data_IF_336338898036
#
_entry.id   IF_336338898036
#
_cell.length_a   1.000
_cell.length_b   1.000
_cell.length_c   1.000
_cell.angle_alpha   90.00
_cell.angle_beta   90.00
_cell.angle_gamma   90.00
#
_symmetry.space_group_name_H-M   'P 1'
#
loop_
_entity.id
_entity.type
_entity.pdbx_description
1 polymer ?
#
# COMPACT_ATOMS: atom_id res chain seq x y z
N UNK A 1 -8.73 -20.20 0.24
CA UNK A 1 -8.51 -21.21 1.21
C UNK A 1 -8.97 -21.25 2.91
N UNK A 2 -8.51 -19.62 3.12
CA UNK A 2 -9.01 -19.46 4.45
C UNK A 2 -10.73 -19.93 4.67
N UNK A 3 -11.57 -18.80 3.86
CA UNK A 3 -12.19 -19.62 3.45
C UNK A 3 -13.34 -20.68 3.76
N UNK A 4 -12.21 -21.66 2.88
CA UNK A 4 -12.62 -22.70 2.77
C UNK A 4 -12.74 -24.08 4.10
N UNK A 5 -11.70 -23.49 4.93
CA UNK A 5 -11.14 -24.36 6.28
C UNK A 5 -12.75 -24.01 7.21
N UNK A 6 -12.87 -22.13 7.37
CA UNK A 6 -13.71 -22.06 8.20
C UNK A 6 -15.41 -22.02 7.82
N UNK A 7 -15.49 -22.89 6.54
CA UNK A 7 -16.67 -23.22 6.43
C UNK A 7 -17.60 -21.75 5.51
N UNK A 8 -16.67 -20.95 4.94
CA UNK A 8 -17.73 -19.58 3.69
C UNK A 8 -17.32 -18.86 4.66
N UNK A 9 -17.56 -18.04 3.89
CA UNK A 9 -17.81 -15.88 4.16
C UNK A 9 -19.13 -16.24 4.86
N UNK A 10 -19.79 -16.58 4.95
CA UNK A 10 -21.46 -16.80 5.97
C UNK A 10 -20.71 -17.19 7.29
N UNK A 11 -20.24 -18.13 7.56
CA UNK A 11 -19.66 -18.68 8.83
C UNK A 11 -18.48 -17.77 9.22
N UNK A 12 -17.62 -17.39 8.60
CA UNK A 12 -16.39 -16.68 9.41
C UNK A 12 -17.22 -15.15 9.70
N UNK A 13 -18.17 -14.58 8.56
CA UNK A 13 -18.92 -13.42 9.26
C UNK A 13 -19.78 -13.53 10.35
N UNK A 14 -20.04 -14.83 10.45
CA UNK A 14 -21.18 -14.99 11.50
C UNK A 14 -20.08 -15.43 12.96
N UNK A 15 -19.25 -15.81 12.97
CA UNK A 15 -17.97 -16.08 14.09
C UNK A 15 -17.12 -14.48 14.27
N UNK A 16 -17.07 -13.74 13.55
CA UNK A 16 -17.30 -12.34 13.75
C UNK A 16 -18.54 -11.62 14.67
N UNK A 17 -19.41 -11.88 13.82
CA UNK A 17 -20.50 -11.36 14.70
C UNK A 17 -21.06 -11.72 16.01
N UNK A 18 -20.52 -12.54 16.29
CA UNK A 18 -20.39 -12.98 17.91
C UNK A 18 -19.32 -12.71 18.72
N UNK A 19 -18.30 -12.84 18.45
CA UNK A 19 -17.24 -12.33 18.99
C UNK A 19 -16.91 -10.66 18.74
N UNK A 20 -17.04 -10.15 17.49
CA UNK A 20 -16.69 -8.73 18.00
C UNK A 20 -17.48 -7.65 16.81
N UNK A 21 -18.98 -7.74 17.48
CA UNK A 21 -20.07 -7.60 16.30
C UNK A 21 -19.97 -5.98 16.28
N UNK A 22 -18.98 -4.89 16.67
CA UNK A 22 -18.48 -3.38 16.02
C UNK A 22 -17.99 -3.51 14.99
N UNK A 23 -17.24 -4.46 14.03
CA UNK A 23 -16.33 -5.10 12.99
C UNK A 23 -17.53 -4.96 11.90
N UNK A 24 -18.78 -5.31 11.97
CA UNK A 24 -20.04 -5.19 11.33
C UNK A 24 -20.68 -3.87 11.12
N UNK A 25 -20.67 -3.06 12.22
CA UNK A 25 -21.13 -1.29 12.14
C UNK A 25 -20.29 -0.89 11.16
N UNK A 26 -21.20 0.12 10.71
CA UNK A 26 -20.72 0.80 9.41
C UNK A 26 -20.43 2.26 10.69
N UNK A 27 -19.35 2.40 11.46
CA UNK A 27 -18.50 3.20 12.00
C UNK A 27 -19.23 3.01 14.01
N UNK A 28 -18.06 3.31 14.74
CA UNK A 28 -17.78 3.24 15.86
C UNK A 28 -16.79 3.47 16.47
N UNK A 29 -16.28 3.93 17.76
CA UNK A 29 -15.12 4.46 18.22
C UNK A 29 -14.43 4.89 17.76
N UNK A 30 -13.23 5.17 16.75
CA UNK A 30 -12.49 5.95 16.24
C UNK A 30 -12.84 5.73 14.87
N UNK A 31 -13.86 4.92 14.57
CA UNK A 31 -14.29 5.03 12.89
C UNK A 31 -15.42 5.84 12.98
N UNK A 32 -15.87 7.25 13.45
CA UNK A 32 -16.79 7.83 13.10
C UNK A 32 -17.18 8.06 11.75
N UNK A 33 -18.72 8.63 11.21
CA UNK A 33 -18.68 8.50 9.88
C UNK A 33 -17.90 9.62 9.52
N UNK A 34 -17.48 10.97 10.65
CA UNK A 34 -17.01 11.96 10.46
C UNK A 34 -15.82 11.32 10.34
N UNK A 35 -15.18 10.64 10.70
CA UNK A 35 -13.43 10.53 10.94
C UNK A 35 -12.90 9.39 9.15
N UNK A 36 -14.00 9.07 9.26
CA UNK A 36 -13.93 8.31 7.43
C UNK A 36 -14.33 8.70 6.69
N UNK A 37 -15.12 9.66 6.64
CA UNK A 37 -15.22 10.57 5.09
C UNK A 37 -13.98 11.63 5.40
N UNK A 38 -14.09 12.62 6.62
CA UNK A 38 -12.66 13.44 6.69
C UNK A 38 -11.08 12.55 6.47
N UNK A 39 -10.89 11.65 6.73
CA UNK A 39 -9.79 10.46 5.80
C UNK A 39 -9.91 10.45 4.76
N UNK A 40 -10.66 10.06 3.80
CA UNK A 40 -11.00 9.51 2.31
C UNK A 40 -11.01 11.12 1.97
N UNK A 41 -11.29 12.19 2.09
CA UNK A 41 -10.97 13.62 1.89
C UNK A 41 -9.64 13.96 1.76
N UNK A 42 -8.57 13.60 3.13
CA UNK A 42 -7.42 13.42 2.84
C UNK A 42 -6.63 12.73 1.88
N UNK A 43 -7.14 11.44 2.44
CA UNK A 43 -6.58 10.68 1.26
C UNK A 43 -6.50 10.73 -0.28
N UNK A 44 -7.67 11.06 -0.41
CA UNK A 44 -8.26 12.01 -1.81
C UNK A 44 -7.28 13.17 -2.88
N UNK A 45 -7.12 14.12 -1.73
CA UNK A 45 -6.14 15.04 -2.17
C UNK A 45 -4.57 14.85 -1.55
N UNK A 46 -4.42 14.45 -0.83
CA UNK A 46 -3.08 13.89 -0.49
C UNK A 46 -2.63 12.85 -1.40
N UNK A 47 -2.68 11.80 -1.77
CA UNK A 47 -2.32 11.18 -3.16
C UNK A 47 -2.34 11.58 -4.68
N UNK A 48 -3.59 12.75 -4.40
CA UNK A 48 -3.08 13.28 -6.20
C UNK A 48 -2.31 14.92 -6.29
N UNK A 49 -1.60 14.77 -4.90
CA UNK A 49 -0.56 15.76 -4.69
C UNK A 49 1.15 14.83 -5.03
N UNK A 50 0.74 13.52 -4.84
CA UNK A 50 1.91 12.59 -4.83
C UNK A 50 2.41 12.65 -5.64
N UNK A 51 4.23 13.15 -5.97
CA UNK A 51 4.62 13.20 -7.40
C UNK A 51 4.82 11.87 -8.12
N UNK A 52 5.17 11.01 -7.15
CA UNK A 52 5.04 9.58 -7.83
C UNK A 52 3.76 8.86 -8.81
N UNK A 53 3.07 9.24 -8.42
CA UNK A 53 1.67 9.13 -9.34
C UNK A 53 1.78 9.98 -10.22
N UNK A 54 2.02 11.65 -10.34
CA UNK A 54 1.90 12.39 -11.67
C UNK A 54 2.79 12.43 -13.04
N UNK A 55 3.65 12.06 -12.13
CA UNK A 55 4.83 11.08 -13.13
C UNK A 55 4.44 9.95 -14.03
N UNK A 56 3.56 9.36 -13.87
CA UNK A 56 2.69 8.53 -14.52
C UNK A 56 2.11 8.94 -15.21
N UNK A 57 1.57 10.21 -15.64
CA UNK A 57 0.32 10.82 -16.38
C UNK A 57 1.10 11.15 -17.37
N UNK A 58 2.40 11.46 -17.03
CA UNK A 58 3.43 12.41 -18.09
C UNK A 58 4.34 11.60 -18.84
N UNK A 59 4.61 10.35 -18.30
CA UNK A 59 4.91 9.55 -19.29
C UNK A 59 3.72 8.37 -19.60
N UNK A 60 2.64 8.52 -19.75
CA UNK A 60 1.61 7.68 -21.10
C UNK A 60 1.80 8.22 -22.30
N UNK A 61 2.28 6.91 -22.68
CA UNK A 61 2.26 6.50 -24.12
C UNK A 61 1.23 7.17 -25.42
N UNK A 62 0.09 7.41 -24.64
CA UNK A 62 -1.15 7.95 -25.45
C UNK A 62 -2.42 8.23 -24.22
N UNK A 63 -3.21 9.12 -24.93
CA UNK A 63 -4.44 9.88 -24.22
C UNK A 63 -5.08 8.21 -23.49
N UNK A 64 -5.58 7.61 -24.84
CA UNK A 64 -6.14 6.20 -24.86
C UNK A 64 -5.53 5.33 -23.61
N UNK A 65 -3.99 4.80 -23.42
CA UNK A 65 -3.66 4.53 -21.89
C UNK A 65 -4.33 4.83 -21.23
N UNK A 66 -3.66 6.34 -20.86
CA UNK A 66 -4.23 7.09 -19.53
C UNK A 66 -5.33 7.10 -19.27
N UNK A 67 -6.48 7.34 -19.97
CA UNK A 67 -8.03 6.63 -19.51
C UNK A 67 -8.18 5.46 -19.17
N UNK A 68 -7.85 4.42 -20.30
CA UNK A 68 -8.02 2.79 -19.59
C UNK A 68 -7.34 2.81 -18.15
N UNK A 69 -5.92 3.49 -17.95
CA UNK A 69 -5.35 3.16 -16.38
C UNK A 69 -6.39 3.82 -15.44
N UNK A 70 -6.86 4.84 -15.57
CA UNK A 70 -7.92 5.80 -14.54
C UNK A 70 -9.07 4.82 -14.65
N UNK A 71 -9.86 4.42 -15.74
CA UNK A 71 -11.13 3.65 -15.40
C UNK A 71 -10.83 2.16 -14.41
N UNK A 72 -9.94 1.05 -15.23
CA UNK A 72 -9.25 0.18 -14.53
C UNK A 72 -8.57 0.14 -12.98
N UNK A 73 -8.31 1.16 -12.97
CA UNK A 73 -7.46 1.39 -11.20
C UNK A 73 -8.72 1.15 -10.10
N UNK A 74 -9.50 1.71 -9.83
CA UNK A 74 -10.01 1.53 -8.92
C UNK A 74 -10.91 0.13 -9.15
N UNK A 75 -11.02 -0.55 -10.10
CA UNK A 75 -11.47 -1.89 -9.90
C UNK A 75 -10.00 -2.89 -9.57
N UNK A 76 -8.72 -2.08 -9.48
CA UNK A 76 -8.10 -2.78 -8.78
C UNK A 76 -7.66 -3.14 -7.40
N UNK A 77 -8.37 -1.42 -7.44
CA UNK A 77 -8.20 -1.45 -5.92
C UNK A 77 -9.04 -2.35 -5.00
N UNK A 78 -10.42 -2.21 -5.39
CA UNK A 78 -11.10 -2.63 -4.85
C UNK A 78 -11.15 -4.20 -4.65
N UNK A 79 -10.53 -4.83 -6.38
CA UNK A 79 -10.12 -6.58 -5.67
C UNK A 79 -8.77 -6.88 -4.70
N UNK A 80 -7.60 -5.34 -4.84
CA UNK A 80 -7.49 -5.77 -3.40
C UNK A 80 -7.19 -5.29 -2.06
N UNK A 81 -7.74 -4.61 -2.19
CA UNK A 81 -8.54 -4.00 -0.45
C UNK A 81 -10.07 -5.20 -0.19
N UNK A 82 -10.84 -5.20 -0.81
CA UNK A 82 -11.75 -5.35 -0.19
C UNK A 82 -11.13 -6.79 0.41
N UNK A 83 -10.79 -8.39 -0.22
CA UNK A 83 -10.75 -9.11 0.23
C UNK A 83 -9.12 -9.00 1.78
N UNK A 84 -8.54 -8.37 1.48
CA UNK A 84 -7.47 -7.95 2.32
C UNK A 84 -8.32 -7.04 3.50
N UNK A 85 -8.73 -6.32 3.63
CA UNK A 85 -10.18 -5.94 4.77
C UNK A 85 -10.89 -6.83 5.11
N UNK A 86 -11.55 -7.49 4.62
CA UNK A 86 -12.51 -8.63 4.73
C UNK A 86 -11.68 -9.79 5.83
N UNK A 87 -10.83 -10.11 5.19
CA UNK A 87 -9.19 -11.34 6.01
C UNK A 87 -8.84 -10.74 7.09
N UNK A 88 -8.77 -9.42 6.93
CA UNK A 88 -8.17 -8.83 8.69
C UNK A 88 -9.59 -8.85 9.64
N UNK A 89 -10.64 -8.16 9.10
CA UNK A 89 -12.14 -8.32 10.10
C UNK A 89 -12.18 -9.65 10.61
N UNK A 90 -12.47 -10.71 9.15
CA UNK A 90 -12.70 -12.14 9.90
C UNK A 90 -11.59 -12.44 10.80
N UNK A 91 -10.26 -12.62 10.71
CA UNK A 91 -9.66 -12.94 11.51
C UNK A 91 -9.70 -12.37 13.39
N UNK A 92 -10.36 -11.64 13.70
CA UNK A 92 -10.65 -10.94 15.21
C UNK A 92 -12.07 -12.14 15.70
N UNK A 93 -13.08 -12.81 14.57
CA UNK A 93 -13.96 -13.76 14.91
C UNK A 93 -13.29 -14.96 14.59
N UNK A 94 -11.98 -15.36 14.57
CA UNK A 94 -11.26 -16.84 14.02
C UNK A 94 -10.44 -17.08 14.64
N UNK A 95 -10.37 -16.06 16.74
CA UNK A 95 -9.44 -16.82 17.36
C UNK A 95 -7.92 -17.00 17.46
N UNK A 96 -7.20 -16.26 16.40
CA UNK A 96 -6.26 -16.12 16.03
C UNK A 96 -5.66 -14.98 16.86
N UNK A 97 -4.34 -15.60 17.75
CA UNK A 97 -3.53 -14.71 18.54
C UNK A 97 -2.73 -14.17 17.72
N UNK A 98 -3.15 -12.38 17.33
CA UNK A 98 -1.92 -11.50 16.66
C UNK A 98 -1.35 -11.32 17.46
N UNK A 99 0.46 -11.05 17.39
CA UNK A 99 1.35 -10.63 18.19
C UNK A 99 1.00 -8.90 18.63
N UNK A 100 1.12 -8.51 19.24
CA UNK A 100 1.22 -6.95 19.89
C UNK A 100 2.10 -6.41 18.46
N UNK A 101 1.50 -5.16 17.42
CA UNK A 101 2.39 -4.70 16.73
C UNK A 101 2.80 -5.88 15.07
N UNK A 102 2.03 -6.85 15.41
CA UNK A 102 2.41 -7.68 14.32
C UNK A 102 1.59 -7.52 12.97
N UNK A 103 1.28 -7.54 11.31
CA UNK A 103 0.43 -7.71 10.66
C UNK A 103 -0.53 -9.72 11.24
N UNK A 104 -1.91 -8.88 10.43
CA UNK A 104 -2.68 -9.87 11.24
C UNK A 104 -2.38 -11.31 9.62
N UNK A 105 -2.46 -10.63 8.72
CA UNK A 105 -2.59 -11.62 7.11
C UNK A 105 -1.32 -12.62 7.13
N UNK A 106 -0.33 -12.65 7.85
CA UNK A 106 0.88 -13.34 7.43
C UNK A 106 0.27 -14.69 8.56
N UNK A 107 -0.22 -13.93 9.96
CA UNK A 107 -0.45 -15.18 11.26
C UNK A 107 -1.82 -15.87 10.77
N UNK A 108 -2.31 -15.26 10.04
CA UNK A 108 -3.92 -16.14 9.28
C UNK A 108 -3.30 -16.40 8.15
N UNK A 109 -2.61 -16.41 7.59
CA UNK A 109 -2.45 -17.39 6.63
C UNK A 109 -1.20 -18.50 6.95
N UNK A 110 -0.80 -18.42 7.88
CA UNK A 110 -0.34 -19.37 8.36
C UNK A 110 -0.66 -20.35 8.92
N UNK A 111 -1.91 -20.29 9.74
CA UNK A 111 -2.62 -20.69 10.38
C UNK A 111 -3.57 -21.66 9.95
N UNK A 112 -4.17 -21.04 8.66
CA UNK A 112 -5.27 -21.30 7.54
C UNK A 112 -5.03 -22.28 6.21
N UNK A 113 -3.61 -21.71 6.10
CA UNK A 113 -3.03 -22.34 4.42
C UNK A 113 -1.72 -23.20 4.27
N UNK A 114 -1.74 -23.62 3.46
CA UNK A 114 -0.14 -24.60 3.38
C UNK A 114 0.49 -23.32 3.19
N UNK A 115 1.93 -23.81 3.48
CA UNK A 115 2.90 -22.79 4.18
C UNK A 115 3.79 -22.49 2.64
N UNK A 116 3.78 -22.95 1.51
CA UNK A 116 3.99 -22.56 0.06
C UNK A 116 2.90 -21.31 -0.11
N UNK A 117 1.87 -21.45 -0.02
CA UNK A 117 0.81 -20.52 -0.32
C UNK A 117 0.80 -19.22 0.28
N UNK A 118 0.82 -19.46 1.67
CA UNK A 118 1.14 -18.09 2.49
C UNK A 118 2.69 -18.16 2.34
N UNK A 119 3.45 -18.49 1.76
CA UNK A 119 5.05 -18.05 1.52
C UNK A 119 4.63 -17.39 0.06
N UNK A 120 3.76 -17.55 -0.69
CA UNK A 120 4.02 -17.18 -2.25
C UNK A 120 2.89 -15.48 -2.23
N UNK A 121 1.84 -15.88 -1.06
CA UNK A 121 1.24 -14.70 -0.98
C UNK A 121 1.84 -13.35 -0.32
N UNK A 122 2.38 -13.83 0.84
CA UNK A 122 3.88 -12.82 2.05
C UNK A 122 4.69 -12.32 0.98
N UNK A 123 5.40 -12.82 -0.05
CA UNK A 123 6.35 -12.71 -1.15
C UNK A 123 5.85 -11.80 -2.18
N UNK A 124 4.28 -11.60 -2.68
CA UNK A 124 3.26 -10.99 -3.45
C UNK A 124 3.09 -9.78 -2.86
N UNK A 125 2.76 -9.73 -1.38
CA UNK A 125 2.76 -8.38 -0.43
C UNK A 125 3.77 -7.33 -0.56
N UNK A 126 4.82 -8.60 -0.65
CA UNK A 126 6.37 -7.62 -0.30
C UNK A 126 6.48 -7.02 -1.38
N UNK A 127 6.53 -7.84 -3.02
CA UNK A 127 6.80 -7.71 -4.26
C UNK A 127 6.07 -5.89 -4.36
N UNK A 128 4.61 -5.92 -4.15
CA UNK A 128 3.76 -5.01 -4.21
C UNK A 128 3.96 -3.39 -3.34
N UNK A 129 4.70 -4.04 -2.13
CA UNK A 129 5.58 -3.09 -1.12
C UNK A 129 6.81 -2.22 -2.00
N UNK A 130 7.59 -3.07 -2.29
CA UNK A 130 8.83 -2.68 -3.07
C UNK A 130 8.73 -1.67 -4.23
N UNK A 131 7.63 -2.18 -5.06
CA UNK A 131 7.46 -1.19 -6.31
C UNK A 131 7.03 -0.05 -5.66
N UNK A 132 5.90 -0.22 -4.38
CA UNK A 132 5.91 1.42 -4.39
C UNK A 132 7.04 2.07 -3.82
N UNK A 133 8.01 1.62 -2.95
CA UNK A 133 9.12 2.31 -2.39
C UNK A 133 10.15 2.41 -3.30
N UNK A 134 10.34 2.10 -4.44
CA UNK A 134 11.36 1.85 -5.96
C UNK A 134 10.57 3.71 -6.23
N UNK A 135 9.48 3.57 -6.32
CA UNK A 135 8.62 4.64 -7.13
C UNK A 135 8.94 5.73 -5.94
N UNK A 136 8.87 6.01 -4.78
CA UNK A 136 9.00 7.06 -3.89
C UNK A 136 10.43 7.33 -4.20
N UNK A 137 11.16 6.61 -3.67
CA UNK A 137 13.31 6.68 -3.72
C UNK A 137 12.70 7.47 -4.49
N UNK A 138 12.63 6.67 -5.92
CA UNK A 138 13.21 7.38 -7.54
C UNK A 138 12.68 8.63 -7.32
N UNK A 139 11.44 9.19 -7.28
CA UNK A 139 11.04 10.48 -7.08
C UNK A 139 11.51 11.60 -6.20
N UNK A 140 11.35 11.19 -4.82
CA UNK A 140 12.60 12.15 -3.84
C UNK A 140 13.98 12.01 -4.55
N UNK A 141 14.60 11.11 -4.96
CA UNK A 141 16.07 11.72 -6.04
C UNK A 141 15.89 12.35 -6.84
N UNK A 142 14.83 12.61 -7.79
CA UNK A 142 14.78 13.19 -8.62
C UNK A 142 14.41 14.23 -8.51
N UNK A 143 13.70 14.49 -7.33
CA UNK A 143 13.32 16.26 -6.64
C UNK A 143 14.61 16.67 -6.07
N UNK A 144 15.18 15.92 -5.44
CA UNK A 144 16.23 16.12 -4.83
C UNK A 144 17.52 16.99 -5.66
N UNK A 145 17.84 16.25 -6.68
CA UNK A 145 18.40 16.18 -8.35
C UNK A 145 18.60 17.72 -8.72
N UNK A 146 17.33 17.75 -9.17
CA UNK A 146 16.51 18.57 -10.00
C UNK A 146 16.17 20.09 -9.23
N UNK A 147 15.48 19.80 -8.61
CA UNK A 147 15.06 21.12 -7.54
C UNK A 147 15.85 21.55 -6.94
N UNK A 148 16.72 21.01 -6.39
CA UNK A 148 17.65 21.27 -5.33
C UNK A 148 18.97 21.49 -5.84
N UNK A 149 19.76 20.38 -6.21
CA UNK A 149 20.94 20.35 -6.18
C UNK A 149 21.37 21.02 -7.73
N UNK A 150 20.84 20.89 -8.60
CA UNK A 150 20.83 21.84 -10.09
C UNK A 150 20.70 23.42 -9.74
N UNK A 151 19.55 23.71 -9.00
CA UNK A 151 19.58 24.77 -9.44
C UNK A 151 20.23 25.59 -8.30
N UNK A 152 20.54 25.48 -7.00
CA UNK A 152 21.19 25.66 -5.65
C UNK A 152 22.70 25.15 -5.83
N UNK A 153 23.29 24.32 -6.44
CA UNK A 153 24.15 23.79 -6.58
C UNK A 153 25.54 24.29 -7.53
N UNK A 154 24.85 23.20 -8.85
CA UNK A 154 25.30 23.70 -9.90
C UNK A 154 24.58 23.37 -11.17
N UNK A 155 24.43 24.76 -11.59
CA UNK A 155 23.38 24.88 -13.12
C UNK A 155 23.81 24.54 -13.92
N UNK A 156 24.92 24.35 -14.30
CA UNK A 156 25.98 23.47 -15.29
C UNK A 156 26.40 22.30 -15.05
N UNK A 157 25.20 21.42 -14.18
CA UNK A 157 25.76 20.07 -13.99
C UNK A 157 25.16 19.29 -15.75
N UNK A 158 25.99 18.19 -15.70
CA UNK A 158 25.69 17.68 -17.27
C UNK A 158 25.01 16.60 -16.69
N UNK A 159 24.11 16.37 -17.62
CA UNK A 159 23.11 15.01 -16.95
C UNK A 159 23.49 13.62 -17.02
N UNK A 160 25.09 13.03 -17.33
CA UNK A 160 25.93 12.31 -16.70
C UNK A 160 25.99 12.73 -15.18
N UNK A 161 26.23 13.53 -14.58
CA UNK A 161 26.63 13.78 -13.33
C UNK A 161 24.92 13.73 -12.68
N UNK A 162 24.06 14.32 -13.16
CA UNK A 162 22.73 14.30 -12.30
C UNK A 162 22.33 12.97 -12.30
N UNK A 163 22.42 11.98 -13.62
CA UNK A 163 22.23 10.82 -12.93
C UNK A 163 22.98 9.64 -11.89
N UNK A 164 24.07 10.43 -11.70
CA UNK A 164 24.74 9.64 -10.94
C UNK A 164 24.71 10.04 -9.56
N UNK A 165 24.24 11.50 -9.56
CA UNK A 165 23.77 11.91 -8.31
C UNK A 165 22.06 11.85 -7.83
N UNK A 166 21.39 11.22 -8.87
CA UNK A 166 20.24 10.50 -8.30
C UNK A 166 20.40 9.14 -7.79
N UNK A 167 21.29 8.64 -8.68
CA UNK A 167 21.51 7.15 -8.20
C UNK A 167 22.30 7.00 -6.69
N UNK A 168 22.78 8.05 -6.51
CA UNK A 168 23.54 7.86 -4.80
C UNK A 168 22.29 8.88 -4.10
N UNK A 169 21.43 9.96 -4.45
CA UNK A 169 20.21 10.19 -3.96
C UNK A 169 19.58 8.64 -3.45
N UNK A 170 19.28 7.63 -4.27
CA UNK A 170 18.33 6.48 -4.01
C UNK A 170 19.24 5.85 -3.26
N UNK A 171 20.05 5.81 -3.15
CA UNK A 171 20.92 4.55 -1.80
C UNK A 171 20.69 5.21 -0.82
N UNK A 172 21.05 6.73 -0.52
CA UNK A 172 21.26 7.84 0.74
C UNK A 172 19.61 7.77 1.53
N UNK A 173 18.73 7.48 0.70
CA UNK A 173 17.34 7.55 1.01
C UNK A 173 17.01 6.48 1.82
N UNK A 174 17.51 5.40 0.81
CA UNK A 174 16.81 4.26 1.41
C UNK A 174 17.76 3.98 2.49
N UNK A 175 19.02 4.02 2.66
CA UNK A 175 19.45 3.77 3.68
C UNK A 175 19.36 4.34 5.28
N UNK A 176 19.24 6.16 4.60
CA UNK A 176 18.04 6.92 5.33
C UNK A 176 16.89 6.08 6.40
N UNK A 177 16.49 6.15 5.71
CA UNK A 177 14.93 5.19 5.69
C UNK A 177 14.66 4.06 6.59
N UNK A 178 15.87 3.18 6.08
CA UNK A 178 16.18 2.09 7.04
C UNK A 178 16.84 2.20 8.66
N UNK A 179 17.35 3.27 8.89
CA UNK A 179 18.13 3.21 10.04
C UNK A 179 17.31 3.82 10.72
N UNK A 180 16.53 4.78 10.15
CA UNK A 180 15.15 5.52 10.77
C UNK A 180 14.12 4.44 11.35
N UNK A 181 13.54 3.44 10.53
CA UNK A 181 12.75 2.52 10.86
C UNK A 181 13.08 1.64 12.08
#
# INVERSE_FOLDING_TARGET
WVLAEVGGASAATAALAESNPEFLALGGGLYTAQYVISTAVTIAFGVAMFPQINQRFFVAKSERVLKRSFALWPVMVLLLFVPAFLLGAWAAGLGVSVPEGSNVVPVLLREYTPVWFAALVIAGAMAAMMSSSDSMLLSGSSYFTRDLYRPLVNPAASDRREDWIARVGVAAFATLAFVAS
#
